data_IF_664245691436
#
_entry.id   IF_664245691436
#
_cell.length_a   1.000
_cell.length_b   1.000
_cell.length_c   1.000
_cell.angle_alpha   90.00
_cell.angle_beta   90.00
_cell.angle_gamma   90.00
#
_symmetry.space_group_name_H-M   'P 1'
#
loop_
_entity.id
_entity.type
_entity.pdbx_description
1 polymer ?
#
# COMPACT_ATOMS: atom_id res chain seq x y z
N UNK A 1 -10.87 9.32 71.50
CA UNK A 1 -10.96 10.99 71.59
C UNK A 1 -11.41 11.59 69.88
N UNK A 2 -12.63 11.97 70.24
CA UNK A 2 -13.46 13.36 69.94
C UNK A 2 -13.21 13.77 68.87
N UNK A 3 -14.17 13.70 67.80
CA UNK A 3 -15.77 14.52 67.85
C UNK A 3 -15.22 15.84 67.45
N UNK A 4 -16.13 16.41 66.13
CA UNK A 4 -16.77 17.63 66.10
C UNK A 4 -16.23 18.68 65.34
N UNK A 5 -16.36 19.50 64.39
CA UNK A 5 -17.86 19.77 63.88
C UNK A 5 -17.68 20.92 63.19
N UNK A 6 -18.49 21.54 61.58
CA UNK A 6 -18.43 22.52 61.55
C UNK A 6 -18.80 23.40 62.16
N UNK A 7 -18.62 24.51 60.82
CA UNK A 7 -19.70 25.70 60.22
C UNK A 7 -19.58 27.06 59.93
N UNK A 8 -19.67 27.37 58.75
CA UNK A 8 -20.45 28.83 58.47
C UNK A 8 -20.20 30.26 58.57
N UNK A 9 -20.30 30.91 57.38
CA UNK A 9 -19.99 32.07 57.35
C UNK A 9 -20.25 32.84 56.74
N UNK A 10 -21.37 33.26 56.09
CA UNK A 10 -21.11 34.49 54.45
C UNK A 10 -20.95 35.81 55.23
N UNK A 11 -21.52 36.73 54.15
CA UNK A 11 -21.58 38.03 54.27
C UNK A 11 -20.63 38.81 53.71
N UNK A 12 -19.83 39.53 52.71
CA UNK A 12 -20.84 40.45 52.00
C UNK A 12 -20.13 42.00 52.83
N UNK A 13 -19.36 43.02 51.75
CA UNK A 13 -19.77 44.33 51.60
C UNK A 13 -18.87 45.20 51.24
N UNK A 14 -18.76 45.93 50.04
CA UNK A 14 -19.05 47.31 49.53
C UNK A 14 -17.66 47.83 50.29
N UNK A 15 -17.21 48.49 49.47
CA UNK A 15 -16.82 49.97 48.67
C UNK A 15 -15.73 50.66 49.42
N UNK A 16 -14.60 51.30 48.51
CA UNK A 16 -14.44 53.06 48.06
C UNK A 16 -13.40 52.80 47.51
N UNK A 17 -13.04 53.47 46.11
CA UNK A 17 -11.82 54.11 45.31
C UNK A 17 -10.71 54.73 46.65
N UNK A 18 -9.84 54.66 45.97
CA UNK A 18 -8.86 55.66 46.14
C UNK A 18 -7.92 55.39 44.75
N UNK A 19 -8.51 56.67 43.62
CA UNK A 19 -8.11 56.97 42.19
C UNK A 19 -6.46 57.71 42.86
N UNK A 20 -5.66 56.33 42.21
CA UNK A 20 -3.57 57.94 41.72
C UNK A 20 -3.23 56.70 40.57
N UNK A 21 -3.13 58.01 39.74
CA UNK A 21 -2.47 57.89 38.26
C UNK A 21 -1.49 57.62 38.05
N UNK A 22 -1.01 56.61 37.23
CA UNK A 22 0.68 56.01 36.91
C UNK A 22 0.51 56.09 35.63
N UNK A 23 1.35 56.62 34.51
CA UNK A 23 1.18 56.61 33.04
C UNK A 23 1.81 55.18 32.99
N UNK A 24 1.17 54.80 31.40
CA UNK A 24 1.54 53.59 31.01
C UNK A 24 2.58 53.29 29.97
N UNK A 25 3.75 52.34 30.25
CA UNK A 25 4.84 52.16 29.86
C UNK A 25 4.49 51.38 28.53
N UNK A 26 5.01 51.10 27.12
CA UNK A 26 4.41 50.23 26.26
C UNK A 26 4.88 49.27 26.24
N UNK A 27 3.48 48.50 25.58
CA UNK A 27 3.93 46.68 25.31
C UNK A 27 4.75 46.59 24.26
N UNK A 28 5.49 45.37 24.09
CA UNK A 28 5.79 45.22 22.73
C UNK A 28 5.22 44.59 21.60
N UNK A 29 5.73 45.02 20.48
CA UNK A 29 4.78 44.52 19.60
C UNK A 29 4.79 43.19 18.84
N UNK A 30 3.64 42.72 18.30
CA UNK A 30 3.28 41.34 18.03
C UNK A 30 4.06 40.69 17.14
N UNK A 31 5.05 39.79 17.38
CA UNK A 31 5.43 38.45 16.41
C UNK A 31 4.37 37.94 15.44
N UNK A 32 3.96 38.97 14.13
CA UNK A 32 3.74 38.21 13.19
C UNK A 32 4.34 36.99 12.55
N UNK A 33 3.68 36.02 12.69
CA UNK A 33 4.37 34.09 11.88
C UNK A 33 4.43 34.55 10.65
N UNK A 34 5.06 34.20 9.41
CA UNK A 34 4.44 34.52 8.06
C UNK A 34 4.24 33.20 7.51
N UNK A 35 2.40 32.76 7.28
CA UNK A 35 2.10 32.15 7.17
C UNK A 35 2.78 31.88 5.86
N UNK A 36 3.49 30.85 5.57
CA UNK A 36 3.84 30.68 3.84
C UNK A 36 2.73 29.97 3.44
N UNK A 37 1.82 30.24 2.78
CA UNK A 37 0.53 29.30 2.01
C UNK A 37 1.28 28.84 0.91
N UNK A 38 1.36 27.78 1.08
CA UNK A 38 1.82 26.87 -0.33
C UNK A 38 1.07 27.10 -1.67
N UNK A 39 1.27 27.92 -2.52
CA UNK A 39 0.23 27.85 -3.84
C UNK A 39 1.15 27.22 -5.05
N UNK A 40 -0.50 26.32 -5.49
CA UNK A 40 -0.11 25.23 -6.22
C UNK A 40 0.96 25.65 -7.20
N UNK A 41 1.79 24.40 -7.64
CA UNK A 41 2.70 24.38 -8.68
C UNK A 41 2.28 24.80 -9.60
N UNK A 42 2.71 26.01 -10.44
CA UNK A 42 2.01 26.50 -11.75
C UNK A 42 2.11 25.10 -12.74
N UNK A 43 1.41 24.76 -13.62
CA UNK A 43 1.69 24.02 -14.50
C UNK A 43 2.78 24.64 -15.61
N UNK A 44 3.58 23.55 -15.54
CA UNK A 44 5.03 24.64 -16.57
C UNK A 44 4.27 23.89 -18.16
N UNK A 45 4.09 25.34 -18.38
CA UNK A 45 4.12 25.01 -19.83
C UNK A 45 5.28 24.58 -20.72
N UNK A 46 5.77 24.28 -21.89
CA UNK A 46 6.47 23.50 -22.15
C UNK A 46 7.61 24.80 -22.47
N UNK A 47 8.49 24.77 -21.77
CA UNK A 47 10.03 25.83 -22.17
C UNK A 47 10.55 24.57 -23.86
N UNK A 48 9.93 25.32 -24.21
CA UNK A 48 10.80 25.45 -25.99
C UNK A 48 11.56 26.25 -26.23
N UNK A 49 12.83 26.16 -25.74
CA UNK A 49 13.83 27.50 -25.86
C UNK A 49 15.11 26.78 -24.82
N UNK A 50 15.98 26.06 -25.73
CA UNK A 50 17.75 25.30 -25.37
C UNK A 50 18.33 26.60 -25.18
N UNK A 51 18.32 26.67 -23.91
CA UNK A 51 19.65 27.95 -23.27
C UNK A 51 19.62 27.98 -21.59
N UNK A 52 19.28 27.39 -21.11
CA UNK A 52 19.19 26.80 -19.55
C UNK A 52 20.48 25.25 -19.68
N UNK A 53 21.10 25.31 -18.28
CA UNK A 53 22.31 23.90 -17.73
C UNK A 53 20.84 22.84 -18.00
N UNK A 54 19.76 22.59 -17.83
CA UNK A 54 18.67 21.58 -17.58
C UNK A 54 17.72 21.41 -18.79
N UNK A 55 17.84 20.49 -19.54
CA UNK A 55 16.80 19.54 -20.32
C UNK A 55 15.34 20.23 -19.57
N UNK A 56 14.39 19.80 -20.44
CA UNK A 56 13.32 19.61 -20.05
C UNK A 56 13.14 17.93 -19.37
N UNK A 57 13.55 17.17 -20.15
CA UNK A 57 13.81 15.69 -19.51
C UNK A 57 14.39 15.56 -18.33
N UNK A 58 15.65 16.55 -18.33
CA UNK A 58 16.23 16.30 -16.67
C UNK A 58 15.69 16.98 -15.85
N UNK A 59 14.68 18.34 -15.79
CA UNK A 59 13.89 18.66 -15.23
C UNK A 59 12.82 17.47 -14.64
N UNK A 60 11.95 17.16 -15.80
CA UNK A 60 11.37 16.00 -14.93
C UNK A 60 11.91 15.18 -14.11
N UNK A 61 13.14 14.69 -14.61
CA UNK A 61 13.65 13.71 -13.85
C UNK A 61 14.05 14.20 -12.24
N UNK A 62 13.87 15.17 -12.25
CA UNK A 62 14.36 16.38 -10.79
C UNK A 62 13.04 16.21 -10.00
N UNK A 63 12.01 16.56 -10.73
CA UNK A 63 10.71 16.52 -10.28
C UNK A 63 10.53 15.32 -9.53
N UNK A 64 10.47 14.39 -10.25
CA UNK A 64 10.57 13.01 -10.19
C UNK A 64 11.31 12.34 -9.00
N UNK A 65 12.60 12.73 -8.75
CA UNK A 65 13.32 12.54 -7.77
C UNK A 65 12.89 13.10 -6.50
N UNK A 66 12.44 14.09 -6.54
CA UNK A 66 11.74 15.27 -5.55
C UNK A 66 10.72 14.50 -5.01
N UNK A 67 9.33 14.01 -5.96
CA UNK A 67 8.30 13.45 -5.77
C UNK A 67 8.42 12.37 -4.68
N UNK A 68 9.64 11.46 -5.67
CA UNK A 68 9.94 10.49 -4.38
C UNK A 68 10.25 10.35 -3.27
N UNK A 69 11.51 11.40 -2.88
CA UNK A 69 11.98 12.02 -1.54
C UNK A 69 11.11 12.65 -0.74
N UNK A 70 9.74 12.97 -0.94
CA UNK A 70 9.22 13.80 -0.21
C UNK A 70 7.47 13.00 -0.24
N UNK A 71 7.27 12.02 -0.89
CA UNK A 71 6.24 11.54 -1.00
C UNK A 71 5.74 10.44 -0.77
N UNK A 72 6.58 9.74 -2.35
CA UNK A 72 6.00 8.24 -2.40
C UNK A 72 7.15 6.83 -2.40
N UNK A 73 8.09 7.65 -1.54
CA UNK A 73 8.55 6.79 -0.42
C UNK A 73 7.54 5.96 0.73
N UNK A 74 6.97 7.19 1.03
CA UNK A 74 5.84 6.67 1.93
C UNK A 74 5.34 5.46 1.69
N UNK A 75 4.80 5.45 0.54
CA UNK A 75 4.14 4.45 -0.03
C UNK A 75 4.50 2.80 -0.32
N UNK A 76 5.88 2.92 -0.26
CA UNK A 76 6.67 1.91 -0.22
C UNK A 76 7.24 1.23 1.41
N UNK A 77 7.16 2.42 2.52
CA UNK A 77 6.84 1.85 4.34
C UNK A 77 6.22 0.84 4.75
N UNK A 78 6.48 -0.18 5.09
CA UNK A 78 5.62 -0.73 6.07
C UNK A 78 5.31 -0.11 7.29
N UNK A 79 6.52 0.43 7.81
CA UNK A 79 6.38 0.71 9.22
C UNK A 79 7.19 2.70 9.12
N UNK A 80 7.77 3.35 10.39
CA UNK A 80 7.91 4.74 10.01
C UNK A 80 9.33 4.82 10.17
N UNK A 81 9.91 3.10 10.56
CA UNK A 81 11.61 2.97 10.95
C UNK A 81 11.96 2.52 9.44
N UNK A 82 10.75 1.93 8.64
CA UNK A 82 11.41 2.11 7.25
C UNK A 82 11.78 3.29 5.93
N UNK A 83 11.11 4.31 6.81
CA UNK A 83 11.53 6.02 5.58
C UNK A 83 12.93 6.39 5.96
N UNK A 84 13.40 5.88 6.31
CA UNK A 84 15.10 6.33 6.47
C UNK A 84 15.85 5.73 5.31
N UNK A 85 15.71 4.60 5.32
CA UNK A 85 15.84 3.55 3.99
C UNK A 85 15.12 4.28 2.83
N UNK A 86 13.82 4.34 2.55
CA UNK A 86 13.35 4.37 0.98
C UNK A 86 13.58 5.82 1.03
N UNK A 87 13.86 6.30 2.19
CA UNK A 87 13.50 8.19 1.30
C UNK A 87 15.32 8.72 1.43
N UNK A 88 16.18 7.85 2.13
CA UNK A 88 17.26 8.07 1.91
C UNK A 88 18.51 7.04 1.28
N UNK A 89 18.63 6.41 2.23
CA UNK A 89 19.40 4.78 1.45
C UNK A 89 18.78 4.15 -0.07
N UNK A 90 17.85 4.02 -0.67
CA UNK A 90 17.43 3.53 -1.79
C UNK A 90 17.99 4.69 -2.77
N UNK A 91 17.60 6.21 -2.50
CA UNK A 91 18.40 7.13 -3.46
C UNK A 91 19.35 7.13 -3.79
N UNK A 92 20.13 6.82 -2.68
CA UNK A 92 21.36 6.86 -2.73
C UNK A 92 22.28 5.73 -3.80
N UNK A 93 21.81 4.50 -3.25
CA UNK A 93 21.98 3.10 -3.98
C UNK A 93 21.56 2.93 -5.55
N UNK A 94 20.38 3.93 -5.75
CA UNK A 94 19.94 4.41 -7.44
C UNK A 94 21.12 5.06 -8.07
N UNK A 95 21.83 5.87 -7.26
CA UNK A 95 23.06 6.81 -8.17
C UNK A 95 23.94 5.43 -8.43
N UNK A 96 24.16 4.37 -8.04
CA UNK A 96 25.01 3.40 -8.55
C UNK A 96 24.34 2.56 -9.40
N UNK A 97 22.85 2.35 -9.84
CA UNK A 97 22.45 1.09 -10.33
C UNK A 97 20.93 1.91 -11.20
N UNK A 98 21.31 2.00 -12.30
CA UNK A 98 20.45 2.56 -13.38
C UNK A 98 18.96 1.81 -13.71
N UNK A 99 18.85 0.38 -13.03
CA UNK A 99 17.42 0.29 -12.90
C UNK A 99 16.98 0.43 -12.02
N UNK A 100 17.89 1.14 -10.78
CA UNK A 100 16.75 1.62 -9.73
C UNK A 100 16.59 2.85 -10.07
N UNK A 101 17.46 3.49 -10.21
CA UNK A 101 17.28 4.80 -10.24
C UNK A 101 15.70 4.71 -11.44
N UNK A 102 15.74 4.33 -12.55
CA UNK A 102 14.67 4.55 -13.50
C UNK A 102 13.31 4.02 -12.75
N UNK A 103 13.49 2.60 -12.11
CA UNK A 103 12.31 2.24 -10.98
C UNK A 103 11.58 3.60 -10.13
N UNK A 104 12.91 4.32 -9.59
CA UNK A 104 12.17 5.46 -8.91
C UNK A 104 11.48 6.06 -9.39
N UNK A 105 11.81 6.46 -10.29
CA UNK A 105 11.36 8.02 -11.70
C UNK A 105 10.25 7.06 -12.05
N UNK A 106 10.28 6.16 -12.16
CA UNK A 106 8.64 5.50 -12.89
C UNK A 106 7.88 5.48 -11.89
N UNK A 107 8.01 5.05 -10.44
CA UNK A 107 6.71 4.62 -9.53
C UNK A 107 6.24 6.20 -9.00
N UNK A 108 7.09 7.13 -8.92
CA UNK A 108 6.94 8.47 -8.54
C UNK A 108 6.70 9.15 -10.07
N UNK A 109 6.12 8.85 -11.48
CA UNK A 109 5.90 9.48 -12.25
C UNK A 109 3.94 8.83 -12.35
N UNK A 110 3.88 7.68 -11.97
CA UNK A 110 2.75 7.13 -11.62
C UNK A 110 2.34 7.69 -10.27
N UNK A 111 2.82 7.48 -9.38
CA UNK A 111 2.12 8.46 -8.12
C UNK A 111 1.41 9.72 -8.53
N UNK A 112 2.69 10.35 -9.25
CA UNK A 112 2.49 11.63 -9.58
C UNK A 112 1.11 11.59 -10.66
N UNK A 113 0.66 10.83 -11.58
CA UNK A 113 -0.11 10.56 -12.50
C UNK A 113 -1.66 10.27 -11.73
N UNK A 114 -1.40 10.09 -10.58
CA UNK A 114 -2.70 9.72 -9.66
C UNK A 114 -3.06 10.74 -9.32
N UNK A 115 -2.28 12.23 -9.34
CA UNK A 115 -2.86 13.11 -8.44
C UNK A 115 -3.24 14.58 -9.75
N UNK A 116 -2.98 13.67 -11.05
CA UNK A 116 -3.40 14.77 -12.11
C UNK A 116 -4.76 14.23 -13.21
N UNK A 117 -5.47 15.37 -13.44
CA UNK A 117 -7.00 14.89 -14.14
C UNK A 117 -6.46 14.78 -15.61
N UNK A 118 -6.64 13.81 -16.47
CA UNK A 118 -6.70 13.81 -17.84
C UNK A 118 -6.91 14.85 -18.17
N UNK A 119 -5.91 15.21 -19.48
CA UNK A 119 -5.40 14.44 -20.24
C UNK A 119 -3.85 14.69 -19.83
N UNK A 120 -3.44 15.64 -18.78
CA UNK A 120 -2.20 15.73 -18.55
C UNK A 120 -1.63 14.85 -17.84
N UNK A 121 -2.27 14.23 -16.74
CA UNK A 121 -1.81 12.15 -16.65
C UNK A 121 -0.66 11.44 -17.54
N UNK A 122 -1.51 11.85 -18.61
CA UNK A 122 -0.73 11.00 -19.79
C UNK A 122 0.06 11.09 -19.89
N UNK A 123 1.04 12.21 -19.69
CA UNK A 123 2.51 12.63 -20.09
C UNK A 123 3.56 12.46 -19.02
N UNK A 124 2.71 11.43 -17.52
CA UNK A 124 3.14 11.14 -16.87
C UNK A 124 3.53 9.64 -17.06
N UNK A 125 1.75 9.21 -17.15
CA UNK A 125 1.75 7.62 -17.46
C UNK A 125 3.03 7.28 -18.62
N UNK A 126 3.35 8.16 -19.03
CA UNK A 126 3.97 8.10 -20.70
C UNK A 126 5.82 8.14 -20.13
N UNK A 127 6.05 8.64 -19.58
CA UNK A 127 7.25 9.09 -18.84
C UNK A 127 7.34 8.06 -17.66
N UNK A 128 6.38 7.03 -17.00
CA UNK A 128 6.46 6.07 -16.49
C UNK A 128 6.76 4.88 -17.02
N UNK A 129 6.45 4.51 -18.10
CA UNK A 129 6.48 3.58 -19.17
C UNK A 129 7.66 3.54 -19.65
N UNK A 130 8.06 4.68 -20.30
CA UNK A 130 9.57 4.78 -20.48
C UNK A 130 10.24 4.34 -19.83
N UNK A 131 10.48 5.19 -18.21
CA UNK A 131 12.25 4.36 -17.09
C UNK A 131 11.38 3.13 -16.84
N UNK A 132 10.24 2.67 -16.72
CA UNK A 132 10.11 1.07 -16.64
C UNK A 132 10.70 0.18 -17.51
N UNK A 133 10.41 0.56 -18.79
CA UNK A 133 10.92 0.01 -19.98
C UNK A 133 12.85 -0.09 -19.75
N UNK A 134 13.13 0.96 -19.42
CA UNK A 134 14.57 1.39 -19.31
C UNK A 134 15.23 0.16 -18.55
N UNK A 135 14.33 0.38 -17.04
CA UNK A 135 15.05 -0.37 -16.29
C UNK A 135 15.15 -2.01 -16.42
N UNK A 136 13.83 -2.56 -17.66
CA UNK A 136 13.75 -4.18 -17.57
C UNK A 136 15.48 -4.81 -17.96
N UNK A 137 15.76 -4.71 -19.06
CA UNK A 137 17.31 -4.88 -19.22
C UNK A 137 18.26 -4.93 -18.57
N UNK A 138 18.68 -3.98 -18.10
CA UNK A 138 19.62 -3.88 -16.59
C UNK A 138 19.60 -4.78 -15.06
N UNK A 139 18.03 -4.51 -15.13
CA UNK A 139 17.49 -5.00 -13.47
C UNK A 139 18.07 -6.68 -14.11
N UNK A 140 17.63 -7.11 -15.55
CA UNK A 140 17.15 -8.59 -15.77
C UNK A 140 18.93 -9.08 -15.81
N UNK A 141 19.85 -8.48 -16.17
CA UNK A 141 21.36 -8.75 -16.15
C UNK A 141 21.60 -8.58 -14.58
N UNK A 142 21.45 -8.20 -13.33
CA UNK A 142 20.87 -8.06 -12.41
C UNK A 142 20.79 -8.98 -11.50
N UNK A 143 19.36 -9.57 -11.98
CA UNK A 143 18.90 -10.35 -11.66
C UNK A 143 19.60 -12.12 -11.51
N UNK A 144 20.06 -11.81 -12.83
CA UNK A 144 21.27 -13.25 -13.33
C UNK A 144 22.30 -13.16 -12.75
N UNK A 145 22.81 -12.08 -11.82
CA UNK A 145 24.22 -12.14 -11.07
C UNK A 145 23.84 -11.41 -9.76
N UNK A 146 23.04 -11.64 -8.60
CA UNK A 146 22.95 -11.49 -7.70
C UNK A 146 24.09 -11.40 -6.84
N UNK A 147 24.45 -10.77 -5.72
CA UNK A 147 25.65 -10.61 -4.92
C UNK A 147 25.70 -9.40 -3.77
N UNK A 148 26.53 -9.69 -2.76
CA UNK A 148 26.42 -8.74 -2.01
C UNK A 148 26.26 -7.30 -1.92
N UNK A 149 26.53 -6.86 -3.06
CA UNK A 149 26.64 -5.58 -3.85
C UNK A 149 25.34 -4.46 -3.81
N UNK A 150 25.17 -5.41 -5.04
CA UNK A 150 23.97 -5.31 -5.64
C UNK A 150 22.77 -5.94 -5.17
N UNK A 151 22.64 -6.69 -4.13
CA UNK A 151 21.21 -7.24 -3.31
C UNK A 151 20.07 -6.34 -2.95
N UNK A 152 20.89 -5.37 -2.43
CA UNK A 152 19.71 -4.30 -1.62
C UNK A 152 19.10 -3.84 -2.64
N UNK A 153 19.65 -3.50 -3.84
CA UNK A 153 19.16 -2.60 -5.20
C UNK A 153 18.39 -3.19 -6.16
N UNK A 154 18.64 -4.71 -6.28
CA UNK A 154 17.50 -5.84 -6.95
C UNK A 154 16.60 -6.16 -6.17
N UNK A 155 16.12 -5.61 -4.67
CA UNK A 155 15.16 -6.41 -3.88
C UNK A 155 14.78 -4.84 -3.61
N UNK A 156 15.19 -3.75 -3.60
CA UNK A 156 13.81 -2.49 -3.98
C UNK A 156 13.22 -2.27 -4.93
N UNK A 157 14.33 -2.08 -5.88
CA UNK A 157 13.39 -2.87 -7.80
C UNK A 157 12.91 -3.29 -7.96
N UNK A 158 12.65 -4.51 -6.76
CA UNK A 158 11.38 -5.72 -7.25
C UNK A 158 10.69 -5.09 -6.32
N UNK A 159 10.38 -4.35 -5.26
CA UNK A 159 9.15 -4.15 -4.78
C UNK A 159 8.52 -2.98 -5.60
N UNK A 160 9.13 -1.98 -6.17
CA UNK A 160 9.03 -1.03 -7.12
C UNK A 160 8.18 -1.42 -8.17
N UNK A 161 8.92 -2.54 -8.82
CA UNK A 161 8.15 -3.53 -10.12
C UNK A 161 7.08 -3.84 -9.72
N UNK A 162 6.51 -4.17 -8.16
CA UNK A 162 5.25 -4.96 -8.00
C UNK A 162 4.48 -3.56 -7.83
N UNK A 163 4.45 -2.81 -7.31
CA UNK A 163 4.04 -1.41 -7.08
C UNK A 163 3.31 -0.78 -8.06
N UNK A 164 4.24 -1.01 -9.48
CA UNK A 164 4.07 -0.64 -10.63
C UNK A 164 3.11 -1.53 -11.18
N UNK A 165 3.29 -2.99 -10.90
CA UNK A 165 2.65 -4.07 -11.86
C UNK A 165 0.80 -3.75 -11.25
N UNK A 166 1.28 -3.15 -10.12
CA UNK A 166 -0.27 -3.25 -9.27
C UNK A 166 -1.14 -1.78 -10.25
N UNK A 167 -0.40 -0.62 -9.87
CA UNK A 167 -0.82 0.85 -10.64
C UNK A 167 -1.12 0.32 -11.84
N UNK A 168 -0.40 0.24 -12.81
CA UNK A 168 -0.28 0.72 -13.75
C UNK A 168 -1.86 0.16 -14.83
N UNK A 169 -2.01 -1.33 -15.00
CA UNK A 169 -3.10 -1.58 -15.21
C UNK A 169 -4.51 -0.28 -15.18
N UNK A 170 -4.70 0.31 -13.98
CA UNK A 170 -5.86 0.75 -14.01
C UNK A 170 -5.23 2.27 -14.63
N UNK A 171 -4.21 2.69 -14.47
CA UNK A 171 -3.92 4.16 -15.44
C UNK A 171 -3.78 3.87 -16.53
N UNK A 172 -3.72 2.78 -17.34
CA UNK A 172 -3.93 2.54 -18.83
C UNK A 172 -5.22 2.01 -19.43
N UNK A 173 -5.95 1.59 -18.26
CA UNK A 173 -7.34 0.87 -18.75
C UNK A 173 -8.16 1.93 -19.14
N UNK A 174 -8.37 1.71 -21.03
CA UNK A 174 -9.70 2.54 -21.17
C UNK A 174 -10.93 2.12 -20.43
N UNK A 175 -11.77 3.50 -20.36
CA UNK A 175 -13.04 3.28 -19.52
C UNK A 175 -13.92 2.24 -20.18
N UNK A 176 -13.78 1.54 -20.98
CA UNK A 176 -14.75 0.55 -21.96
C UNK A 176 -13.98 -0.72 -21.84
N UNK A 177 -12.70 -1.22 -21.58
CA UNK A 177 -11.99 -2.47 -21.92
C UNK A 177 -12.24 -2.96 -19.77
N UNK A 178 -12.97 -3.65 -19.53
CA UNK A 178 -13.11 -4.46 -18.36
C UNK A 178 -11.71 -4.59 -18.46
N UNK A 179 -11.35 -4.09 -17.05
CA UNK A 179 -9.81 -3.82 -16.22
C UNK A 179 -10.27 -5.79 -16.07
N UNK A 180 -9.47 -6.60 -16.41
CA UNK A 180 -9.28 -7.90 -15.84
C UNK A 180 -8.50 -8.09 -14.64
N UNK A 181 -8.81 -7.38 -13.33
CA UNK A 181 -8.53 -7.37 -12.48
C UNK A 181 -7.95 -8.77 -12.06
N UNK A 182 -8.29 -9.82 -12.24
CA UNK A 182 -8.15 -11.04 -11.67
C UNK A 182 -6.73 -11.57 -12.12
N UNK A 183 -6.61 -11.12 -13.78
CA UNK A 183 -5.34 -11.21 -14.50
C UNK A 183 -4.35 -10.22 -13.88
N UNK A 184 -4.71 -9.57 -13.66
CA UNK A 184 -3.66 -8.28 -12.56
C UNK A 184 -3.25 -9.17 -11.45
N UNK A 185 -3.81 -9.48 -10.61
CA UNK A 185 -3.22 -9.87 -8.99
C UNK A 185 -3.16 -11.35 -9.58
N UNK A 186 -2.90 -12.09 -10.83
CA UNK A 186 -2.19 -13.57 -10.96
C UNK A 186 -1.13 -12.74 -11.57
N UNK A 187 -0.74 -11.97 -11.88
CA UNK A 187 0.73 -11.09 -12.66
C UNK A 187 1.19 -10.71 -10.64
N UNK A 188 0.37 -9.82 -10.40
CA UNK A 188 1.22 -9.56 -8.92
C UNK A 188 1.66 -10.51 -8.16
N UNK A 189 0.97 -11.63 -8.37
CA UNK A 189 1.47 -13.37 -7.62
C UNK A 189 2.55 -13.07 -8.07
N UNK A 190 3.14 -13.69 -9.37
CA UNK A 190 4.23 -14.14 -10.24
C UNK A 190 5.16 -13.03 -9.82
N UNK A 191 5.46 -11.88 -9.57
CA UNK A 191 5.83 -11.09 -9.42
C UNK A 191 6.63 -10.61 -7.92
N UNK A 192 5.67 -11.01 -6.99
CA UNK A 192 5.59 -11.41 -5.35
C UNK A 192 6.48 -12.60 -5.64
N UNK A 193 6.03 -14.21 -6.41
CA UNK A 193 7.07 -15.06 -6.23
C UNK A 193 8.34 -14.75 -6.59
N UNK A 194 8.79 -13.54 -7.59
CA UNK A 194 10.10 -13.34 -7.62
C UNK A 194 10.79 -12.01 -6.90
N UNK A 195 9.84 -11.92 -5.79
CA UNK A 195 10.71 -11.00 -4.45
C UNK A 195 10.65 -11.82 -3.43
N UNK A 196 10.07 -12.83 -3.22
CA UNK A 196 10.46 -13.72 -2.30
C UNK A 196 11.78 -14.65 -2.80
N UNK A 197 11.59 -14.91 -4.26
CA UNK A 197 13.32 -15.56 -4.04
C UNK A 197 14.65 -14.43 -3.89
N UNK A 198 14.46 -13.61 -4.41
CA UNK A 198 15.14 -12.69 -4.30
C UNK A 198 15.70 -12.22 -2.91
N UNK A 199 14.93 -12.44 -2.21
CA UNK A 199 14.95 -12.72 -0.64
C UNK A 199 15.65 -13.74 0.14
N UNK A 200 15.09 -14.46 -0.65
CA UNK A 200 15.93 -16.04 -0.22
C UNK A 200 17.19 -16.13 -0.53
N UNK A 201 17.47 -15.77 -1.71
CA UNK A 201 18.97 -16.03 -2.44
C UNK A 201 19.92 -14.55 -1.85
N UNK A 202 19.35 -13.58 -1.18
CA UNK A 202 19.75 -12.10 -0.34
C UNK A 202 20.35 -12.36 1.20
N UNK A 203 18.95 -13.50 1.41
CA UNK A 203 19.36 -13.62 2.89
C UNK A 203 20.74 -13.63 3.89
N UNK A 204 21.67 -13.99 2.99
CA UNK A 204 23.24 -14.21 3.89
C UNK A 204 23.87 -12.44 3.81
N UNK A 205 23.12 -11.80 2.49
CA UNK A 205 23.71 -10.37 2.13
C UNK A 205 22.93 -9.29 3.10
N UNK A 206 21.77 -9.01 2.74
CA UNK A 206 20.64 -8.57 3.54
C UNK A 206 21.17 -7.71 4.56
N UNK A 207 21.46 -6.37 4.73
CA UNK A 207 22.21 -5.73 5.70
C UNK A 207 21.21 -4.52 6.50
N UNK A 208 20.40 -4.44 5.46
CA UNK A 208 19.03 -3.39 6.06
C UNK A 208 18.34 -4.32 6.43
N UNK A 209 17.98 -4.08 7.83
CA UNK A 209 17.07 -4.76 8.96
C UNK A 209 15.30 -4.44 8.04
N UNK A 210 14.93 -3.24 7.23
CA UNK A 210 13.84 -3.77 6.01
C UNK A 210 13.55 -4.88 5.46
N UNK A 211 15.22 -5.61 5.07
CA UNK A 211 14.76 -6.77 4.32
C UNK A 211 15.10 -8.59 4.89
N UNK A 212 15.21 -8.17 6.44
CA UNK A 212 15.34 -9.29 7.04
C UNK A 212 14.57 -9.93 8.17
N UNK A 213 13.30 -9.19 8.18
CA UNK A 213 12.39 -9.07 9.03
C UNK A 213 11.56 -10.46 9.04
N UNK A 214 11.54 -11.10 8.03
CA UNK A 214 11.02 -12.35 7.60
C UNK A 214 10.21 -13.24 8.81
N UNK A 215 11.20 -13.09 9.84
CA UNK A 215 11.28 -13.96 11.23
C UNK A 215 10.28 -13.22 12.01
N UNK A 216 10.31 -12.34 12.15
CA UNK A 216 9.61 -11.26 12.88
C UNK A 216 8.31 -10.82 12.49
N UNK A 217 7.63 -10.68 11.13
CA UNK A 217 6.95 -10.86 10.70
C UNK A 217 5.69 -11.66 10.93
N UNK A 218 6.22 -12.71 11.17
CA UNK A 218 4.90 -13.94 11.41
C UNK A 218 5.50 -14.25 13.37
N UNK A 219 5.97 -13.49 13.69
CA UNK A 219 6.00 -13.22 15.33
C UNK A 219 5.10 -13.05 15.81
N UNK A 220 3.96 -13.42 16.38
CA UNK A 220 2.58 -13.31 17.07
C UNK A 220 2.94 -12.30 17.53
N UNK A 221 2.47 -11.29 17.47
CA UNK A 221 2.54 -9.63 18.35
C UNK A 221 1.11 -9.38 18.24
N UNK A 222 0.58 -9.58 19.89
CA UNK A 222 -0.53 -9.18 20.36
C UNK A 222 -1.33 -9.16 20.04
N UNK A 223 -2.37 -10.07 21.13
CA UNK A 223 -4.09 -10.59 20.71
C UNK A 223 -5.10 -9.40 20.69
N UNK A 224 -4.64 -8.95 19.15
CA UNK A 224 -5.85 -8.55 18.66
C UNK A 224 -6.65 -9.30 17.88
N UNK A 225 -8.22 -9.28 18.68
CA UNK A 225 -8.95 -10.08 17.69
C UNK A 225 -9.71 -8.99 16.81
N UNK A 226 -9.93 -10.15 15.63
CA UNK A 226 -10.44 -9.99 14.55
C UNK A 226 -11.96 -9.14 14.91
N UNK A 227 -12.48 -8.17 14.27
CA UNK A 227 -13.83 -7.81 14.40
C UNK A 227 -15.15 -8.86 14.18
N UNK A 228 -15.83 -9.09 15.44
CA UNK A 228 -16.99 -10.40 15.16
C UNK A 228 -17.26 -10.65 13.98
N UNK A 229 -17.33 -9.68 12.76
CA UNK A 229 -18.31 -10.05 11.57
C UNK A 229 -16.94 -10.44 10.29
N UNK A 230 -16.29 -10.28 10.63
CA UNK A 230 -14.84 -10.60 9.67
C UNK A 230 -14.91 -12.19 9.93
N UNK A 231 -14.46 -12.49 11.76
CA UNK A 231 -13.54 -13.65 11.79
C UNK A 231 -14.80 -14.43 11.38
N UNK A 232 -16.72 -14.10 11.96
CA UNK A 232 -17.49 -14.66 11.64
C UNK A 232 -17.55 -15.08 9.96
N UNK A 233 -17.33 -14.34 9.01
CA UNK A 233 -17.28 -14.51 7.53
C UNK A 233 -16.55 -15.63 7.34
N UNK A 234 -15.18 -15.12 7.76
CA UNK A 234 -13.53 -16.62 7.61
C UNK A 234 -14.04 -18.11 7.73
N UNK A 235 -14.70 -17.98 9.25
CA UNK A 235 -15.17 -18.84 9.49
C UNK A 235 -16.31 -19.78 8.71
N UNK A 236 -17.19 -19.25 8.76
CA UNK A 236 -18.13 -19.41 7.13
C UNK A 236 -17.51 -19.75 6.32
N UNK A 237 -16.63 -18.90 5.41
CA UNK A 237 -15.84 -19.42 4.61
C UNK A 237 -14.98 -20.79 4.72
N UNK A 238 -14.54 -21.53 5.84
CA UNK A 238 -13.68 -22.45 6.21
C UNK A 238 -15.01 -23.32 6.24
N UNK A 239 -16.06 -23.09 6.72
CA UNK A 239 -17.31 -24.60 6.95
C UNK A 239 -18.00 -24.79 5.46
N UNK A 240 -18.29 -23.61 4.58
CA UNK A 240 -18.17 -23.91 3.13
C UNK A 240 -17.51 -24.96 2.67
N UNK A 241 -16.15 -24.70 2.85
CA UNK A 241 -14.99 -25.64 2.39
C UNK A 241 -14.91 -27.08 2.98
N UNK A 242 -15.34 -26.98 4.20
CA UNK A 242 -15.63 -28.62 4.55
C UNK A 242 -16.74 -29.09 3.94
N UNK A 243 -17.51 -28.50 3.62
CA UNK A 243 -18.82 -28.78 3.51
C UNK A 243 -19.07 -29.17 2.03
N UNK A 244 -18.41 -28.70 1.48
CA UNK A 244 -18.48 -28.50 -0.51
C UNK A 244 -17.51 -29.30 -1.08
N UNK A 245 -15.91 -29.05 -0.59
CA UNK A 245 -14.75 -30.04 -1.17
C UNK A 245 -14.17 -31.23 0.10
N UNK A 246 -14.75 -31.52 0.79
CA UNK A 246 -14.03 -32.95 1.68
C UNK A 246 -14.48 -33.84 1.26
N UNK A 247 -15.52 -34.05 0.57
CA UNK A 247 -16.07 -35.27 0.11
C UNK A 247 -15.61 -35.47 -1.38
N UNK A 248 -15.29 -34.27 -2.05
CA UNK A 248 -15.41 -33.92 -3.64
C UNK A 248 -14.10 -33.89 -4.16
N UNK A 249 -13.20 -33.50 -3.61
CA UNK A 249 -11.99 -32.99 -3.68
C UNK A 249 -10.73 -32.56 -2.82
N UNK A 250 -10.14 -34.10 -1.97
CA UNK A 250 -9.65 -33.85 -0.81
C UNK A 250 -8.25 -33.06 -1.01
N UNK A 251 -7.78 -32.82 -2.59
CA UNK A 251 -6.27 -31.84 -2.46
C UNK A 251 -6.88 -30.61 -2.69
N UNK A 252 -8.19 -29.98 -3.28
CA UNK A 252 -8.80 -28.70 -3.46
C UNK A 252 -9.20 -28.18 -1.70
N UNK A 253 -9.66 -29.33 -1.26
CA UNK A 253 -10.37 -28.97 0.07
C UNK A 253 -8.75 -28.73 0.73
N UNK A 254 -7.70 -28.78 0.87
CA UNK A 254 -6.39 -29.17 1.34
C UNK A 254 -5.99 -27.76 1.13
N UNK A 255 -5.53 -27.43 -0.09
CA UNK A 255 -5.26 -25.80 -0.65
C UNK A 255 -5.80 -25.25 -0.14
N UNK A 256 -7.80 -25.04 0.10
CA UNK A 256 -7.94 -24.01 0.39
C UNK A 256 -8.22 -23.72 1.83
N UNK A 257 -8.15 -24.97 2.57
CA UNK A 257 -7.84 -25.07 3.73
C UNK A 257 -6.65 -23.77 4.20
N UNK A 258 -5.61 -24.47 3.51
CA UNK A 258 -4.23 -23.46 3.44
C UNK A 258 -4.47 -21.92 3.55
N UNK A 259 -4.64 -22.06 2.02
CA UNK A 259 -5.59 -20.49 1.82
C UNK A 259 -5.98 -19.46 2.43
N UNK A 260 -7.14 -20.13 3.28
CA UNK A 260 -7.84 -19.44 4.14
C UNK A 260 -7.24 -19.14 5.40
N UNK A 261 -6.27 -20.05 5.71
CA UNK A 261 -5.64 -20.01 7.49
C UNK A 261 -4.83 -19.03 6.84
N UNK A 262 -4.08 -18.95 5.99
CA UNK A 262 -3.16 -17.92 5.73
C UNK A 262 -4.12 -16.33 5.29
N UNK A 263 -4.85 -16.18 5.20
CA UNK A 263 -5.81 -15.37 4.44
C UNK A 263 -6.12 -14.72 5.95
N UNK A 264 -6.83 -15.15 6.66
CA UNK A 264 -7.39 -15.32 8.79
C UNK A 264 -5.90 -14.89 9.01
N UNK A 265 -4.58 -15.20 8.97
CA UNK A 265 -3.21 -14.16 9.49
C UNK A 265 -2.64 -13.05 9.18
N UNK A 266 -3.19 -12.88 7.35
CA UNK A 266 -2.98 -11.53 7.14
C UNK A 266 -3.90 -10.76 7.32
N UNK A 267 -5.10 -10.85 8.06
CA UNK A 267 -6.40 -10.28 8.00
C UNK A 267 -5.60 -9.81 9.84
N UNK A 268 -5.43 -10.50 10.46
CA UNK A 268 -5.23 -10.60 11.89
C UNK A 268 -3.36 -9.30 12.34
N UNK A 269 -2.64 -9.95 11.00
CA UNK A 269 -1.76 -8.69 10.92
C UNK A 269 -2.26 -7.97 10.52
N UNK A 270 -2.60 -7.65 9.95
CA UNK A 270 -3.31 -5.76 9.04
C UNK A 270 -4.07 -5.25 10.16
N UNK A 271 -5.05 -5.76 11.05
CA UNK A 271 -5.58 -5.24 12.15
C UNK A 271 -4.47 -4.62 12.68
N UNK A 272 -3.66 -5.22 13.11
CA UNK A 272 -2.53 -4.68 14.01
C UNK A 272 -1.68 -3.64 13.75
N UNK A 273 -1.08 -4.00 12.07
CA UNK A 273 0.65 -3.26 11.89
C UNK A 273 -0.68 -1.97 11.04
N UNK A 274 -1.42 -2.32 10.35
CA UNK A 274 -2.18 -1.24 9.11
C UNK A 274 -1.44 -0.82 7.95
N UNK A 275 -0.39 -2.10 7.52
CA UNK A 275 0.48 -1.83 6.63
C UNK A 275 -0.17 -2.48 5.58
N UNK A 276 0.97 -2.61 4.38
CA UNK A 276 0.52 -3.00 2.74
C UNK A 276 1.35 -4.22 2.81
N UNK A 277 2.23 -5.04 3.39
CA UNK A 277 2.83 -6.12 3.62
C UNK A 277 2.03 -6.84 4.04
N UNK A 278 1.07 -6.97 5.19
CA UNK A 278 0.30 -8.15 5.44
C UNK A 278 -0.51 -8.18 4.31
N UNK A 279 -1.02 -7.60 3.53
CA UNK A 279 -2.18 -7.41 2.39
C UNK A 279 -1.59 -8.39 1.54
N UNK A 280 -0.40 -7.70 0.63
CA UNK A 280 0.81 -8.67 -0.30
C UNK A 280 1.27 -9.87 0.16
N UNK A 281 1.59 -10.32 1.33
CA UNK A 281 2.03 -11.70 2.38
C UNK A 281 1.09 -12.76 1.30
N UNK A 282 -0.06 -12.16 1.55
CA UNK A 282 -1.10 -13.55 1.47
C UNK A 282 -1.00 -14.05 -0.21
N UNK A 283 -0.57 -12.33 -1.42
CA UNK A 283 -0.21 -13.16 -2.37
C UNK A 283 1.25 -13.92 -2.65
N UNK A 284 2.26 -13.21 -2.08
CA UNK A 284 3.41 -13.91 -1.64
C UNK A 284 3.97 -15.13 -1.53
N UNK A 285 2.75 -15.90 -0.26
CA UNK A 285 3.13 -17.18 0.14
C UNK A 285 2.00 -18.22 0.08
N UNK A 286 0.35 -17.62 -1.07
CA UNK A 286 -0.03 -18.73 -0.77
C UNK A 286 0.90 -19.76 -2.11
N UNK A 287 0.42 -21.01 -2.36
CA UNK A 287 0.84 -21.96 -3.07
C UNK A 287 1.08 -21.71 -4.78
N UNK A 288 1.77 -22.27 -5.55
CA UNK A 288 1.57 -21.57 -7.05
C UNK A 288 0.32 -23.32 -7.81
N UNK A 289 0.21 -23.93 -7.06
CA UNK A 289 -1.24 -24.97 -7.54
C UNK A 289 -2.10 -24.45 -7.30
N UNK A 290 -2.65 -23.85 -5.83
CA UNK A 290 -3.84 -22.71 -5.94
C UNK A 290 -4.05 -21.89 -6.65
N UNK A 291 -2.90 -20.81 -7.28
CA UNK A 291 -2.99 -20.28 -8.16
C UNK A 291 -3.64 -20.51 -9.22
N UNK A 292 -2.53 -21.80 -9.84
CA UNK A 292 -3.11 -22.34 -11.28
C UNK A 292 -4.65 -22.56 -11.24
N UNK A 293 -5.70 -22.78 -9.98
CA UNK A 293 -7.05 -23.24 -9.79
C UNK A 293 -7.53 -21.96 -9.77
N UNK A 294 -7.17 -20.82 -9.42
CA UNK A 294 -7.34 -19.40 -9.96
C UNK A 294 -6.91 -19.26 -11.60
N UNK A 295 -6.15 -19.33 -12.43
CA UNK A 295 -6.08 -19.58 -13.27
C UNK A 295 -7.06 -19.92 -14.36
N UNK A 296 -7.42 -21.20 -14.05
CA UNK A 296 -8.62 -21.97 -14.48
C UNK A 296 -10.12 -21.43 -13.81
N UNK A 297 -10.09 -20.19 -13.16
CA UNK A 297 -11.51 -19.86 -12.81
C UNK A 297 -12.04 -21.09 -12.06
N UNK A 298 -11.05 -21.51 -11.20
CA UNK A 298 -12.05 -22.61 -10.20
C UNK A 298 -13.02 -22.28 -8.98
N UNK A 299 -14.33 -21.79 -9.04
CA UNK A 299 -15.33 -21.07 -8.56
C UNK A 299 -14.76 -21.08 -6.82
N UNK A 300 -14.10 -21.95 -6.30
CA UNK A 300 -14.06 -22.27 -4.53
C UNK A 300 -12.72 -20.97 -4.35
N UNK A 301 -11.75 -21.67 -5.58
CA UNK A 301 -10.41 -20.19 -4.79
C UNK A 301 -10.72 -18.73 -5.33
N UNK A 302 -11.70 -18.73 -6.21
CA UNK A 302 -12.42 -17.52 -6.93
C UNK A 302 -12.66 -17.14 -5.74
N UNK A 303 -13.79 -17.53 -4.77
CA UNK A 303 -14.41 -17.15 -3.77
C UNK A 303 -13.33 -16.73 -2.33
N UNK A 304 -12.34 -17.34 -2.21
CA UNK A 304 -11.53 -17.00 -1.38
C UNK A 304 -10.45 -15.79 -1.97
N UNK A 305 -10.67 -15.35 -3.51
CA UNK A 305 -10.08 -14.54 -3.68
C UNK A 305 -11.06 -13.12 -3.16
N UNK A 306 -12.13 -13.32 -3.23
CA UNK A 306 -13.02 -12.02 -3.30
C UNK A 306 -12.89 -11.75 -1.33
N UNK A 307 -12.52 -12.54 -0.60
CA UNK A 307 -12.43 -12.57 0.53
C UNK A 307 -10.63 -11.98 0.82
N UNK A 308 -10.10 -12.16 0.02
CA UNK A 308 -8.47 -11.53 -0.33
C UNK A 308 -8.75 -10.11 -0.75
N UNK A 309 -9.52 -9.63 -1.67
CA UNK A 309 -10.08 -8.52 -2.48
C UNK A 309 -11.30 -7.39 -1.41
N UNK A 310 -11.58 -8.02 -0.20
CA UNK A 310 -12.04 -7.18 0.98
C UNK A 310 -10.68 -6.40 1.99
N UNK A 311 -9.40 -7.55 1.92
CA UNK A 311 -8.40 -7.19 2.50
C UNK A 311 -7.32 -5.80 1.50
N UNK A 312 -7.45 -6.49 0.13
CA UNK A 312 -6.81 -5.52 -0.55
C UNK A 312 -7.80 -3.85 -0.63
N UNK A 313 -9.15 -3.86 -0.40
CA UNK A 313 -9.78 -2.82 -0.20
C UNK A 313 -10.13 -1.55 1.00
N UNK A 314 -8.92 -2.68 1.82
CA UNK A 314 -8.50 -1.47 3.33
C UNK A 314 -7.50 -0.92 2.88
N UNK A 315 -6.74 -0.75 1.89
CA UNK A 315 -6.12 -0.57 1.48
C UNK A 315 -6.24 1.67 0.52
N UNK A 316 -7.72 1.36 0.25
CA UNK A 316 -8.20 2.02 -0.70
C UNK A 316 -8.03 3.59 0.37
N UNK A 317 -7.92 4.44 -0.27
CA UNK A 317 -7.75 5.63 0.16
C UNK A 317 -6.39 6.20 1.25
N UNK A 318 -5.70 5.06 1.51
CA UNK A 318 -4.56 4.41 2.21
C UNK A 318 -2.97 4.79 1.41
N UNK A 319 -3.13 3.99 0.26
CA UNK A 319 -2.15 3.52 -0.77
C UNK A 319 -2.63 4.11 -2.47
N UNK A 320 -2.18 5.06 -2.72
CA UNK A 320 -2.66 5.62 -4.03
C UNK A 320 -2.62 4.17 -5.09
N UNK A 321 -1.82 3.30 -4.64
CA UNK A 321 -1.74 2.19 -6.05
C UNK A 321 -2.57 1.15 -5.80
N UNK A 322 -3.75 1.30 -4.10
CA UNK A 322 -4.19 0.46 -4.51
C UNK A 322 -5.91 0.88 -4.46
N UNK A 323 -5.66 2.05 -4.98
CA UNK A 323 -7.13 3.33 -4.97
C UNK A 323 -8.41 2.13 -6.03
N UNK A 324 -9.52 1.41 -5.31
CA UNK A 324 -10.69 1.48 -5.82
C UNK A 324 -10.43 -0.44 -5.95
N UNK A 325 -9.26 -1.05 -5.73
CA UNK A 325 -8.22 -2.56 -6.78
C UNK A 325 -9.30 -3.35 -6.34
N UNK A 326 -10.00 -3.11 -4.68
CA UNK A 326 -10.60 -4.38 -4.05
C UNK A 326 -12.11 -4.18 -4.38
N UNK A 327 -13.04 -2.99 -4.57
CA UNK A 327 -14.20 -3.08 -5.36
C UNK A 327 -14.03 -3.58 -6.73
N UNK A 328 -13.23 -3.03 -7.58
CA UNK A 328 -13.38 -3.63 -8.85
C UNK A 328 -12.87 -5.06 -9.09
N UNK A 329 -12.02 -5.91 -8.20
CA UNK A 329 -12.16 -7.25 -8.17
C UNK A 329 -13.41 -7.98 -7.81
N UNK A 330 -13.49 -7.62 -6.41
CA UNK A 330 -14.99 -8.07 -6.07
C UNK A 330 -16.21 -7.87 -6.58
N UNK A 331 -16.00 -6.82 -7.43
CA UNK A 331 -17.10 -6.59 -8.92
C UNK A 331 -16.82 -7.71 -9.74
N UNK A 332 -15.98 -7.75 -10.13
CA UNK A 332 -15.39 -8.72 -11.38
C UNK A 332 -15.81 -10.20 -10.95
N UNK A 333 -15.41 -10.59 -9.95
CA UNK A 333 -15.23 -12.25 -9.29
C UNK A 333 -17.06 -11.95 -8.95
N UNK A 334 -17.85 -11.63 -8.41
CA UNK A 334 -19.35 -11.27 -8.44
C UNK A 334 -19.77 -12.16 -9.77
N UNK A 335 -19.44 -11.03 -10.73
CA UNK A 335 -20.10 -11.53 -12.43
C UNK A 335 -19.75 -13.08 -12.70
N UNK A 336 -18.33 -13.38 -12.48
CA UNK A 336 -17.45 -14.50 -12.55
C UNK A 336 -18.12 -15.56 -11.94
N UNK A 337 -18.64 -15.78 -10.76
CA UNK A 337 -19.60 -16.27 -9.27
C UNK A 337 -20.82 -16.67 -9.79
N UNK A 338 -21.45 -15.54 -11.15
CA UNK A 338 -23.19 -15.67 -10.80
C UNK A 338 -23.65 -17.42 -11.35
N UNK A 339 -22.71 -17.68 -12.44
CA UNK A 339 -23.07 -18.16 -13.43
C UNK A 339 -23.40 -19.97 -12.67
N UNK A 340 -23.81 -20.58 -11.72
CA UNK A 340 -24.31 -21.90 -11.33
C UNK A 340 -24.32 -22.21 -9.99
N UNK A 341 -24.10 -21.42 -8.97
CA UNK A 341 -23.89 -21.99 -7.71
C UNK A 341 -24.21 -21.03 -6.90
N UNK A 342 -26.02 -21.10 -6.64
CA UNK A 342 -27.01 -20.59 -5.65
C UNK A 342 -26.68 -20.49 -4.34
N UNK A 343 -26.01 -21.83 -3.90
CA UNK A 343 -25.32 -22.38 -2.73
C UNK A 343 -24.72 -21.47 -2.11
N UNK A 344 -24.13 -20.56 -2.52
CA UNK A 344 -22.96 -19.76 -2.49
C UNK A 344 -22.91 -18.27 -1.96
N UNK A 345 -24.32 -17.75 -2.36
CA UNK A 345 -24.77 -16.03 -2.09
C UNK A 345 -24.60 -16.07 -0.62
N UNK A 346 -24.60 -16.57 0.14
CA UNK A 346 -24.18 -16.21 1.83
C UNK A 346 -23.28 -16.04 1.93
N UNK A 347 -22.44 -16.49 1.09
CA UNK A 347 -20.99 -16.27 1.87
C UNK A 347 -20.10 -15.45 0.46
N UNK A 348 -20.76 -14.83 -0.25
CA UNK A 348 -20.82 -13.54 -1.30
C UNK A 348 -21.29 -12.35 -0.52
N UNK A 349 -21.80 -12.11 0.15
CA UNK A 349 -22.42 -10.97 1.03
C UNK A 349 -21.61 -10.34 1.86
N UNK A 350 -20.98 -11.23 2.46
CA UNK A 350 -19.76 -10.06 3.58
C UNK A 350 -19.21 -9.16 2.55
N UNK A 351 -18.47 -9.79 1.27
CA UNK A 351 -17.37 -9.11 0.46
C UNK A 351 -18.41 -7.95 -0.03
N UNK A 352 -19.02 -8.21 -0.53
CA UNK A 352 -20.61 -6.86 -1.11
C UNK A 352 -20.75 -5.79 -0.12
N UNK A 353 -20.59 -6.39 1.41
CA UNK A 353 -21.22 -5.39 2.14
C UNK A 353 -19.88 -4.64 2.87
N UNK A 354 -18.93 -5.43 3.12
CA UNK A 354 -17.52 -4.37 3.53
C UNK A 354 -17.08 -3.54 2.40
N UNK A 355 -17.40 -3.47 1.17
CA UNK A 355 -16.81 -2.77 -0.21
C UNK A 355 -18.04 -1.97 -0.57
N UNK A 356 -19.39 -1.73 0.14
CA UNK A 356 -20.36 -1.05 -0.85
C UNK A 356 -20.80 -1.47 -1.72
N UNK A 357 -20.85 -2.23 -2.57
CA UNK A 357 -20.86 -2.68 -3.61
C UNK A 357 -22.73 -3.50 -3.97
#
# INVERSE_FOLDING_TARGET
MAVISARKGASSAMNKDHRAQTQPSPSPAGSQTPSVGLAPIVHLSAINGASGPFTASGLRSLELMHKFSTETFMSLSNDPSDFHVWQMVVPRKALEHDFLLSGILAVAALHAATLIESPAALSYIDTALEHHNMAFAPFRRALDHITPFNCDAVFAHSIITTIIGIALPRLTATRDESSNMTENIIVVFELLQGVRNIAWISEPWLHTKLFTSRREFWKESSVTELDPETEAALNKLATLNDDTMATVDQEQHRMNRDAIALLHRCFLRHANARDAASVLTWLAAVDKDFVDRLRRRKPFPLLILMYWGVLLGTLDGQMWWARNSGKALVTELLVALHPGVFQWEGAQLWPKQKLGL
#
